data_IF_190753527903
#
_entry.id   IF_190753527903
#
_cell.length_a   1.000
_cell.length_b   1.000
_cell.length_c   1.000
_cell.angle_alpha   90.00
_cell.angle_beta   90.00
_cell.angle_gamma   90.00
#
_symmetry.space_group_name_H-M   'P 1'
#
loop_
_entity.id
_entity.type
_entity.pdbx_description
1 polymer ?
#
# COMPACT_ATOMS: atom_id res chain seq x y z
N UNK A 1 -17.78 -16.55 8.67
CA UNK A 1 -18.06 -15.41 8.16
C UNK A 1 -16.36 -14.65 8.88
N UNK A 2 -15.68 -14.50 8.30
CA UNK A 2 -14.35 -14.12 9.09
C UNK A 2 -14.92 -12.15 8.81
N UNK A 3 -15.33 -11.72 9.62
CA UNK A 3 -15.51 -9.97 9.63
C UNK A 3 -13.97 -9.77 10.13
N UNK A 4 -13.38 -9.47 9.41
CA UNK A 4 -11.91 -8.24 9.35
C UNK A 4 -12.45 -7.29 10.21
N UNK A 5 -12.28 -7.06 11.35
CA UNK A 5 -12.36 -6.18 12.13
C UNK A 5 -11.37 -4.63 11.53
N UNK A 6 -11.41 -3.98 10.83
CA UNK A 6 -10.87 -2.91 10.23
C UNK A 6 -11.38 -2.03 11.04
N UNK A 7 -10.02 -2.09 11.90
CA UNK A 7 -10.18 -1.24 12.76
C UNK A 7 -8.82 0.12 12.71
N UNK A 8 -9.86 1.21 11.89
CA UNK A 8 -9.76 2.35 10.74
C UNK A 8 -8.27 2.94 12.36
N UNK A 9 -7.26 2.86 12.32
CA UNK A 9 -6.32 3.66 12.69
C UNK A 9 -6.22 5.18 12.95
N UNK A 10 -6.48 5.68 11.61
CA UNK A 10 -7.16 7.60 11.29
C UNK A 10 -8.14 7.36 10.10
N UNK A 11 -9.30 6.90 9.89
CA UNK A 11 -9.79 7.67 8.94
C UNK A 11 -9.34 6.62 7.75
N UNK A 12 -8.92 5.67 7.59
CA UNK A 12 -8.66 5.21 6.38
C UNK A 12 -8.88 3.18 7.18
N UNK A 13 -9.89 3.24 5.69
CA UNK A 13 -10.12 1.63 5.42
C UNK A 13 -9.98 1.17 4.54
N UNK A 14 -9.10 -0.21 4.17
CA UNK A 14 -8.54 -1.19 3.49
C UNK A 14 -9.51 -1.94 2.85
N UNK A 15 -9.78 -2.24 1.61
CA UNK A 15 -10.29 -3.30 0.88
C UNK A 15 -10.16 -4.82 0.85
N UNK A 16 -10.44 -5.86 0.86
CA UNK A 16 -10.15 -7.16 0.80
C UNK A 16 -8.58 -7.02 -0.25
N UNK A 17 -7.25 -7.46 0.16
CA UNK A 17 -6.62 -7.32 -0.86
C UNK A 17 -5.84 -5.96 -0.77
N UNK A 18 -6.46 -4.88 -0.22
CA UNK A 18 -5.40 -3.79 0.57
C UNK A 18 -4.70 -2.78 -0.85
N UNK A 19 -5.10 -3.46 -1.98
CA UNK A 19 -5.12 -2.51 -3.61
C UNK A 19 -6.26 -0.80 -3.16
N UNK A 20 -7.01 -0.67 -2.97
CA UNK A 20 -7.75 -0.23 -2.32
C UNK A 20 -8.58 0.31 -1.15
N UNK A 21 -8.85 1.60 -1.09
CA UNK A 21 -8.88 2.15 0.37
C UNK A 21 -9.72 2.77 0.68
N UNK A 22 -10.81 3.45 1.50
CA UNK A 22 -11.80 4.38 1.70
C UNK A 22 -11.34 5.86 2.80
N UNK A 23 -11.09 6.98 2.10
CA UNK A 23 -10.81 7.97 2.78
C UNK A 23 -11.42 9.19 2.56
N UNK A 24 -11.51 10.15 3.76
CA UNK A 24 -11.99 11.32 3.50
C UNK A 24 -13.35 11.10 2.63
N UNK A 25 -14.63 9.82 2.46
CA UNK A 25 -15.35 9.95 1.47
C UNK A 25 -15.26 9.77 0.43
N UNK A 26 -13.97 8.92 0.04
CA UNK A 26 -13.99 8.38 -1.25
C UNK A 26 -12.94 7.45 -1.37
N UNK A 27 -12.95 6.73 -2.35
CA UNK A 27 -12.36 5.31 -2.93
C UNK A 27 -10.94 6.08 -3.18
N UNK A 28 -9.95 5.35 -2.99
CA UNK A 28 -8.62 5.57 -3.39
C UNK A 28 -7.93 4.35 -3.86
N UNK A 29 -7.01 3.84 -4.89
CA UNK A 29 -6.40 3.17 -5.30
C UNK A 29 -4.69 3.20 -4.94
N UNK A 30 -3.90 2.57 -4.72
CA UNK A 30 -2.32 2.39 -4.98
C UNK A 30 -1.93 1.70 -6.13
N UNK A 31 -0.84 2.67 -6.91
CA UNK A 31 -0.42 2.24 -8.29
C UNK A 31 1.34 1.63 -7.82
N UNK A 32 1.20 0.92 -9.55
CA UNK A 32 2.72 0.50 -9.23
C UNK A 32 3.58 1.37 -9.78
N UNK A 33 3.24 2.55 -9.86
CA UNK A 33 4.22 4.06 -9.83
C UNK A 33 4.71 4.27 -8.54
N UNK A 34 6.29 3.87 -8.48
CA UNK A 34 6.90 4.36 -7.48
C UNK A 34 6.83 6.12 -7.59
N UNK A 35 7.22 6.44 -6.00
CA UNK A 35 7.32 7.96 -5.65
C UNK A 35 8.62 7.77 -5.55
N UNK A 36 9.46 9.20 -5.79
CA UNK A 36 11.11 9.48 -4.93
C UNK A 36 10.94 9.80 -3.53
N UNK A 37 11.68 9.16 -2.88
CA UNK A 37 11.36 9.63 -1.38
C UNK A 37 12.11 11.42 -1.47
N UNK A 38 12.94 11.71 -2.37
CA UNK A 38 13.00 13.56 -2.16
C UNK A 38 11.90 13.98 -2.29
N UNK A 39 10.83 13.48 -2.81
CA UNK A 39 9.33 14.68 -3.52
C UNK A 39 8.43 14.32 -2.25
N UNK A 40 8.94 13.56 -1.15
CA UNK A 40 7.92 13.03 0.35
C UNK A 40 8.40 14.69 1.08
N UNK A 41 7.12 15.34 1.13
CA UNK A 41 6.99 16.89 2.31
C UNK A 41 6.83 16.59 3.65
N UNK A 42 5.34 15.73 3.36
CA UNK A 42 4.88 15.27 4.99
C UNK A 42 4.28 14.23 5.12
N UNK A 43 3.56 14.12 6.45
CA UNK A 43 2.83 12.81 6.15
C UNK A 43 1.02 13.78 6.64
N UNK A 44 0.00 13.25 5.37
CA UNK A 44 -1.27 13.16 5.63
C UNK A 44 -1.96 12.88 6.71
N UNK A 45 -1.47 11.21 6.70
CA UNK A 45 -1.87 9.83 8.05
C UNK A 45 -0.87 9.32 8.41
N UNK A 46 -1.09 9.02 9.40
CA UNK A 46 0.00 8.21 10.09
C UNK A 46 -0.51 7.06 10.26
N UNK A 47 -0.28 5.86 9.93
CA UNK A 47 -1.06 4.47 10.38
C UNK A 47 -0.15 3.48 9.66
N UNK A 48 -0.07 1.99 10.42
CA UNK A 48 0.87 1.23 10.02
C UNK A 48 0.00 -0.01 9.97
N UNK A 49 -0.10 -0.79 9.07
CA UNK A 49 -0.77 -2.42 9.04
C UNK A 49 0.35 -3.22 8.18
N UNK A 50 0.05 -4.16 8.48
CA UNK A 50 0.86 -5.82 8.00
C UNK A 50 0.07 -6.57 7.65
N UNK A 51 -0.58 -6.41 6.16
CA UNK A 51 -1.86 -7.60 5.78
C UNK A 51 -0.79 -8.38 5.74
N UNK A 52 -1.29 -9.88 5.36
CA UNK A 52 -0.82 -11.20 4.99
C UNK A 52 -0.93 -10.95 3.33
N UNK A 53 -0.09 -11.45 2.58
CA UNK A 53 -0.48 -11.19 1.21
C UNK A 53 -0.24 -12.51 0.28
N UNK A 54 0.23 -13.37 1.13
CA UNK A 54 0.96 -14.24 0.85
C UNK A 54 0.92 -15.91 1.79
N UNK A 55 0.63 -17.23 2.03
CA UNK A 55 0.51 -17.85 2.43
C UNK A 55 1.35 -18.98 2.00
N UNK A 56 2.07 -19.77 2.43
CA UNK A 56 2.84 -21.12 1.94
C UNK A 56 3.18 -21.86 2.75
N UNK A 57 1.94 -22.38 2.81
CA UNK A 57 1.95 -23.97 4.05
C UNK A 57 1.84 -23.14 5.73
N UNK A 58 2.36 -23.01 6.09
CA UNK A 58 2.48 -22.02 7.58
C UNK A 58 3.38 -21.13 7.97
N UNK A 59 3.95 -20.27 6.86
CA UNK A 59 4.75 -19.56 6.54
C UNK A 59 3.83 -18.28 5.54
N UNK A 60 3.83 -16.99 6.59
CA UNK A 60 2.57 -16.11 6.19
C UNK A 60 4.12 -15.01 5.63
N UNK A 61 3.66 -14.87 4.38
CA UNK A 61 4.00 -13.31 4.28
C UNK A 61 3.22 -12.22 4.06
N UNK A 62 4.03 -11.51 5.17
CA UNK A 62 3.27 -9.82 5.05
C UNK A 62 3.98 -8.66 4.26
N UNK A 63 3.30 -7.77 3.84
CA UNK A 63 3.66 -6.59 3.37
C UNK A 63 3.66 -5.64 4.61
N UNK A 64 4.76 -4.32 4.67
CA UNK A 64 4.42 -3.39 5.61
C UNK A 64 3.58 -2.43 4.67
N UNK A 65 2.20 -1.16 5.57
CA UNK A 65 1.94 -0.46 4.99
C UNK A 65 2.06 0.40 5.82
N UNK A 66 2.30 1.98 5.26
CA UNK A 66 2.72 2.66 6.43
C UNK A 66 2.83 4.36 5.61
N UNK A 67 2.22 4.88 6.87
CA UNK A 67 1.47 6.27 6.76
C UNK A 67 0.94 6.80 5.15
N UNK A 68 -0.19 7.68 4.97
CA UNK A 68 -0.30 8.25 3.70
C UNK A 68 0.77 9.77 3.87
N UNK A 69 1.20 10.09 2.83
CA UNK A 69 1.89 10.79 2.51
C UNK A 69 1.86 12.36 1.43
N UNK A 70 1.90 13.28 1.31
CA UNK A 70 2.04 13.99 0.75
C UNK A 70 3.44 14.61 0.10
N UNK A 71 3.14 14.09 -1.54
CA UNK A 71 4.78 14.99 -2.14
C UNK A 71 4.65 16.08 -2.49
N UNK A 72 5.50 16.94 -3.34
CA UNK A 72 5.85 17.91 -3.70
C UNK A 72 4.95 18.63 -4.57
N UNK A 73 3.97 17.75 -5.50
CA UNK A 73 3.12 17.70 -6.28
C UNK A 73 2.05 17.98 -6.06
N UNK A 74 1.93 18.18 -4.72
CA UNK A 74 0.60 18.21 -4.03
C UNK A 74 -0.01 16.37 -4.06
N UNK A 75 0.38 15.57 -4.44
CA UNK A 75 -0.09 14.35 -4.92
C UNK A 75 0.02 13.39 -3.81
N UNK A 76 -0.67 12.67 -3.74
CA UNK A 76 -0.54 11.11 -2.25
C UNK A 76 0.17 10.34 -2.79
N UNK A 77 1.00 9.58 -1.84
CA UNK A 77 2.01 8.23 -2.12
C UNK A 77 1.45 7.79 -0.77
N UNK A 78 1.63 6.12 -0.63
CA UNK A 78 1.61 5.76 0.60
C UNK A 78 2.94 4.70 0.44
N UNK A 79 3.17 4.38 1.85
CA UNK A 79 4.79 3.53 1.96
C UNK A 79 4.42 1.99 2.19
N UNK A 80 4.86 1.53 1.55
CA UNK A 80 5.01 0.02 1.18
C UNK A 80 6.02 -0.69 1.38
N UNK A 81 6.40 -1.43 2.10
CA UNK A 81 8.26 -2.08 2.55
C UNK A 81 9.08 -0.72 2.96
N UNK A 82 9.96 -0.70 1.84
CA UNK A 82 10.85 0.40 2.01
C UNK A 82 10.72 1.46 0.60
N UNK A 83 9.41 1.51 0.02
CA UNK A 83 8.86 2.12 -1.22
C UNK A 83 8.01 3.05 -1.28
N UNK A 84 7.61 3.84 -1.99
CA UNK A 84 6.52 4.94 -1.92
C UNK A 84 5.99 4.72 -2.86
N UNK A 85 4.32 4.89 -2.94
CA UNK A 85 3.57 4.49 -4.51
C UNK A 85 2.62 5.57 -4.03
N UNK A 86 2.43 5.79 -5.38
CA UNK A 86 0.99 6.97 -6.12
C UNK A 86 0.18 6.25 -5.41
N UNK A 87 -0.71 7.43 -4.72
CA UNK A 87 -2.31 7.07 -4.69
C UNK A 87 -2.82 7.90 -5.90
N UNK A 88 -3.88 7.76 -5.97
CA UNK A 88 -5.07 8.71 -6.87
C UNK A 88 -6.22 7.62 -6.55
N UNK A 89 -7.67 8.75 -6.92
CA UNK A 89 -8.86 7.85 -6.86
C UNK A 89 -8.70 6.90 -7.27
N UNK A 90 -9.24 5.86 -7.34
CA UNK A 90 -10.01 4.39 -7.50
C UNK A 90 -10.11 4.41 -9.43
N UNK A 91 -10.95 5.98 -9.46
CA UNK A 91 -11.38 5.52 -11.25
C UNK A 91 -10.18 5.97 -11.92
N UNK A 92 -8.96 6.79 -11.47
CA UNK A 92 -8.00 7.61 -12.67
C UNK A 92 -7.27 6.00 -12.38
N UNK A 93 -7.38 4.73 -11.87
CA UNK A 93 -5.93 3.87 -11.86
C UNK A 93 -6.87 2.43 -12.43
N UNK A 94 -6.86 2.31 -13.16
CA UNK A 94 -6.95 0.73 -13.84
C UNK A 94 -6.18 -0.16 -12.71
N UNK A 95 -7.07 -1.60 -13.20
CA UNK A 95 -6.62 -2.62 -12.01
C UNK A 95 -5.87 -2.94 -12.84
N UNK A 96 -4.94 -3.13 -13.55
CA UNK A 96 -3.93 -3.46 -14.54
C UNK A 96 -2.50 -2.67 -13.69
N UNK A 97 -2.86 -1.31 -13.37
CA UNK A 97 -2.25 -0.42 -12.77
C UNK A 97 -1.74 -0.30 -11.71
N UNK A 98 -2.42 -1.43 -10.72
CA UNK A 98 -2.71 -1.25 -9.46
C UNK A 98 -1.65 -2.04 -8.74
N UNK A 99 -0.67 -1.93 -8.01
CA UNK A 99 0.09 -2.28 -7.11
C UNK A 99 -0.26 -3.96 -7.05
N UNK A 100 0.74 -5.00 -6.66
CA UNK A 100 0.96 -6.38 -6.43
C UNK A 100 1.86 -6.50 -6.05
N UNK A 101 1.09 -6.70 -4.28
CA UNK A 101 1.66 -6.70 -3.14
C UNK A 101 2.76 -8.27 -3.74
N UNK A 102 1.78 -9.22 -3.67
CA UNK A 102 2.31 -10.93 -3.92
C UNK A 102 4.16 -10.30 -4.90
N UNK A 103 3.53 -9.94 -5.97
CA UNK A 103 5.22 -9.89 -6.76
C UNK A 103 5.69 -9.21 -6.59
N UNK A 104 5.25 -8.00 -5.66
CA UNK A 104 6.63 -7.10 -5.12
C UNK A 104 7.26 -8.09 -3.93
N UNK A 105 6.64 -8.63 -3.06
CA UNK A 105 7.17 -9.51 -1.99
C UNK A 105 8.04 -10.52 -3.17
N UNK A 106 8.00 -11.33 -3.89
CA UNK A 106 8.56 -12.27 -4.88
C UNK A 106 10.00 -11.50 -5.56
N UNK A 107 9.82 -10.35 -5.62
CA UNK A 107 11.13 -9.72 -6.21
C UNK A 107 12.02 -9.39 -5.34
N UNK A 108 11.78 -8.69 -4.06
CA UNK A 108 12.20 -8.36 -2.75
C UNK A 108 12.96 -10.13 -2.24
N UNK A 109 12.55 -11.14 -2.12
CA UNK A 109 12.96 -12.22 -1.58
C UNK A 109 14.37 -12.92 -2.59
N UNK A 110 14.02 -12.65 -4.22
CA UNK A 110 14.80 -12.99 -5.25
C UNK A 110 16.57 -11.95 -4.77
N UNK A 111 15.89 -10.57 -4.59
CA UNK A 111 17.18 -10.27 -4.70
C UNK A 111 18.41 -10.42 -3.40
N UNK A 112 17.56 -11.22 -2.39
CA UNK A 112 18.22 -11.51 -0.64
C UNK A 112 18.95 -12.49 -1.38
N UNK A 113 18.53 -14.17 -2.21
CA UNK A 113 18.94 -14.97 -2.17
C UNK A 113 20.31 -14.85 -2.98
N UNK A 114 20.77 -13.93 -3.85
CA UNK A 114 21.55 -13.26 -5.06
C UNK A 114 23.08 -12.60 -4.30
N UNK A 115 22.93 -12.46 -2.68
CA UNK A 115 23.83 -11.37 -1.94
C UNK A 115 24.73 -12.17 -0.92
#
# INVERSE_FOLDING_TARGET
MLTACSSTSAGLSFDEGYQTFHYKGKDYAVSKQEVSEDSIQGTEVKFMEWPVVKEEGAVKKTVSLNNLYVTTSNDWAIGVQDGYYKVDLEDNIAESDRIDYQALLDTVDLSKENN
#
